data_IF_910986683200
#
_entry.id   IF_910986683200
#
_cell.length_a   1.000
_cell.length_b   1.000
_cell.length_c   1.000
_cell.angle_alpha   90.00
_cell.angle_beta   90.00
_cell.angle_gamma   90.00
#
_symmetry.space_group_name_H-M   'P 1'
#
loop_
_entity.id
_entity.type
_entity.pdbx_description
1 polymer ?
#
# COMPACT_ATOMS: atom_id res chain seq x y z
N UNK A 1 -0.20 12.39 -3.88
CA UNK A 1 1.00 11.81 -4.41
C UNK A 1 0.40 10.36 -5.02
N UNK A 2 0.67 10.12 -6.26
CA UNK A 2 0.18 8.93 -7.02
C UNK A 2 1.64 7.74 -6.69
N UNK A 3 0.50 6.66 -6.14
CA UNK A 3 0.70 5.15 -6.14
C UNK A 3 0.75 4.49 -6.98
N UNK A 4 1.39 4.34 -7.87
CA UNK A 4 1.76 3.56 -8.66
C UNK A 4 1.40 2.34 -8.42
N UNK A 5 0.50 1.66 -8.69
CA UNK A 5 -0.08 -0.43 -8.93
C UNK A 5 -0.16 -1.17 -10.53
N UNK A 6 0.49 -2.23 -10.30
CA UNK A 6 0.17 -2.85 -11.30
C UNK A 6 -0.69 -3.06 -12.11
N UNK A 7 -0.60 -2.11 -13.48
CA UNK A 7 -2.43 -2.52 -14.55
C UNK A 7 -2.88 -3.38 -14.31
N UNK A 8 -2.37 -4.31 -14.66
CA UNK A 8 -2.86 -5.93 -14.93
C UNK A 8 -3.85 -5.86 -13.26
N UNK A 9 -2.49 -6.28 -12.23
CA UNK A 9 -3.18 -6.72 -11.12
C UNK A 9 -4.59 -5.55 -10.57
N UNK A 10 -4.66 -4.39 -11.00
CA UNK A 10 -5.74 -3.12 -10.15
C UNK A 10 -6.73 -3.52 -11.38
N UNK A 11 -7.10 -3.49 -12.35
CA UNK A 11 -7.55 -4.29 -13.03
C UNK A 11 -8.42 -5.47 -13.12
N UNK A 12 -7.63 -6.30 -12.74
CA UNK A 12 -8.45 -7.54 -12.52
C UNK A 12 -9.15 -7.64 -11.23
N UNK A 13 -9.13 -6.95 -10.00
CA UNK A 13 -9.90 -6.46 -8.74
C UNK A 13 -11.61 -6.11 -9.39
N UNK A 14 -12.48 -6.30 -8.42
CA UNK A 14 -13.69 -5.55 -8.62
C UNK A 14 -13.32 -4.56 -8.22
N UNK A 15 -14.71 -3.37 -8.75
CA UNK A 15 -14.59 -2.04 -8.32
C UNK A 15 -14.80 -1.89 -7.02
N UNK A 16 -15.34 -2.56 -6.20
CA UNK A 16 -15.67 -2.90 -4.40
C UNK A 16 -14.56 -3.39 -4.06
N UNK A 17 -13.55 -3.89 -4.79
CA UNK A 17 -12.38 -4.47 -3.96
C UNK A 17 -11.33 -3.28 -4.26
N UNK A 18 -11.09 -2.44 -5.41
CA UNK A 18 -10.48 -1.16 -5.60
C UNK A 18 -11.42 -0.28 -4.76
N UNK A 19 -12.37 0.09 -4.48
CA UNK A 19 -13.30 1.00 -3.60
C UNK A 19 -12.48 0.78 -1.96
N UNK A 20 -12.42 -0.25 -1.96
CA UNK A 20 -11.70 -0.84 -0.13
C UNK A 20 -10.45 -0.59 -0.35
N UNK A 21 -10.09 -1.27 -1.19
CA UNK A 21 -8.35 -0.69 -0.94
C UNK A 21 -8.51 0.91 -1.31
N UNK A 22 -8.88 1.47 -1.84
CA UNK A 22 -9.08 3.08 -1.77
C UNK A 22 -8.90 3.68 -0.46
N UNK A 23 -10.08 3.62 -0.34
CA UNK A 23 -10.63 3.80 1.18
C UNK A 23 -9.57 3.31 1.99
N UNK A 24 -9.13 2.30 2.35
CA UNK A 24 -7.88 2.06 3.01
C UNK A 24 -6.84 2.85 2.81
N UNK A 25 -6.21 3.13 1.89
CA UNK A 25 -5.24 3.74 1.59
C UNK A 25 -5.32 5.36 1.84
N UNK A 26 -6.62 5.53 1.46
CA UNK A 26 -6.47 7.50 1.41
C UNK A 26 -7.00 7.41 2.95
N UNK A 27 -7.61 6.90 3.90
CA UNK A 27 -7.67 6.95 5.30
C UNK A 27 -6.20 7.26 6.14
N UNK A 28 -5.44 6.12 5.72
CA UNK A 28 -4.49 6.64 6.62
C UNK A 28 -2.97 7.53 5.33
N UNK A 29 -3.22 7.54 4.62
CA UNK A 29 -2.23 8.48 3.59
C UNK A 29 -3.41 9.31 2.75
N UNK A 30 -3.65 10.71 3.38
CA UNK A 30 -4.70 11.79 3.13
C UNK A 30 -3.86 12.32 1.65
N UNK A 31 -4.52 12.44 0.68
CA UNK A 31 -4.61 13.27 -0.76
C UNK A 31 -3.73 12.23 -1.89
N UNK A 32 -3.42 10.78 -1.34
CA UNK A 32 -2.70 10.01 -2.25
C UNK A 32 -3.88 9.41 -3.48
N UNK A 33 -3.90 9.09 -4.68
CA UNK A 33 -4.35 8.66 -5.69
C UNK A 33 -3.24 7.20 -6.12
N UNK A 34 -4.01 6.43 -6.29
CA UNK A 34 -4.20 5.15 -6.62
C UNK A 34 -4.04 5.29 -8.39
N UNK A 35 -2.84 5.01 -8.93
CA UNK A 35 -2.70 5.02 -10.39
C UNK A 35 -2.17 4.01 -11.08
N UNK A 36 -3.24 3.03 -12.03
CA UNK A 36 -2.40 1.90 -12.45
C UNK A 36 -1.43 2.14 -13.55
N UNK A 37 -0.69 1.31 -13.65
CA UNK A 37 0.84 1.49 -13.88
C UNK A 37 1.41 0.35 -14.90
N UNK A 38 1.37 -0.03 -16.03
CA UNK A 38 1.54 -1.55 -16.56
C UNK A 38 3.76 -1.45 -16.02
N UNK A 39 4.45 -0.66 -15.85
CA UNK A 39 5.71 -0.40 -15.66
C UNK A 39 5.62 -0.73 -13.69
N UNK A 40 4.52 -0.68 -12.61
CA UNK A 40 4.72 -0.70 -11.76
C UNK A 40 4.86 -2.24 -11.77
N UNK A 41 5.73 -3.06 -10.22
CA UNK A 41 5.96 -4.13 -9.64
C UNK A 41 5.11 -4.76 -9.55
N UNK A 42 4.83 -5.79 -9.83
CA UNK A 42 3.18 -7.10 -9.29
C UNK A 42 3.73 -6.62 -7.71
N UNK A 43 2.62 -7.47 -7.10
CA UNK A 43 1.72 -6.67 -5.40
C UNK A 43 2.87 -7.91 -4.47
N UNK A 44 3.43 -9.42 -5.12
CA UNK A 44 3.83 -10.51 -4.80
C UNK A 44 5.25 -9.42 -4.77
N UNK A 45 5.58 -8.93 -5.30
CA UNK A 45 7.18 -8.81 -5.46
C UNK A 45 7.57 -7.29 -4.62
N UNK A 46 6.34 -6.68 -4.48
CA UNK A 46 6.48 -5.39 -3.25
C UNK A 46 6.48 -5.87 -2.06
N UNK A 47 5.63 -7.25 -1.58
CA UNK A 47 5.53 -8.03 -0.60
C UNK A 47 6.95 -8.17 0.28
N UNK A 48 7.85 -9.04 -0.66
CA UNK A 48 9.37 -9.20 -0.97
C UNK A 48 10.07 -8.23 -0.68
N UNK A 49 9.85 -6.91 -0.91
CA UNK A 49 11.05 -6.20 -0.47
C UNK A 49 10.38 -5.37 1.06
N UNK A 50 10.08 -6.39 1.78
CA UNK A 50 10.20 -6.38 3.03
C UNK A 50 11.29 -6.59 3.78
N UNK A 51 12.44 -5.34 3.85
CA UNK A 51 13.13 -5.18 4.86
C UNK A 51 12.52 -5.55 6.26
N UNK A 52 13.15 -6.54 7.06
CA UNK A 52 12.92 -6.56 8.60
C UNK A 52 12.94 -4.65 8.68
N UNK A 53 12.11 -4.49 9.60
CA UNK A 53 12.08 -2.66 10.32
C UNK A 53 13.23 -2.58 11.36
N UNK A 54 14.64 -2.89 10.83
CA UNK A 54 15.41 -2.39 11.37
C UNK A 54 15.28 -0.82 11.88
N UNK A 55 15.08 -0.56 13.44
CA UNK A 55 15.13 0.30 13.01
C UNK A 55 16.03 1.78 13.61
N UNK A 56 15.98 2.08 12.48
CA UNK A 56 16.72 3.44 12.21
C UNK A 56 15.87 4.42 12.48
N UNK A 57 16.44 4.95 13.78
CA UNK A 57 16.28 6.30 14.74
C UNK A 57 16.33 7.33 13.58
N UNK A 58 15.61 7.91 12.84
CA UNK A 58 16.27 9.46 12.60
C UNK A 58 14.46 10.35 12.09
N UNK A 59 14.29 11.36 12.97
CA UNK A 59 12.80 11.88 12.14
C UNK A 59 11.50 11.12 12.81
N UNK A 60 10.48 11.97 13.67
CA UNK A 60 8.99 12.02 14.17
C UNK A 60 8.69 11.16 12.64
N UNK A 61 9.12 11.57 11.13
CA UNK A 61 8.23 11.65 10.24
C UNK A 61 8.25 10.30 9.73
N UNK A 62 9.64 9.89 9.91
CA UNK A 62 9.71 8.59 9.48
C UNK A 62 8.95 7.49 10.25
N UNK A 63 9.01 7.76 11.38
CA UNK A 63 8.08 7.10 12.39
C UNK A 63 6.54 7.08 12.30
N UNK A 64 6.39 8.35 12.04
CA UNK A 64 4.74 8.50 11.76
C UNK A 64 4.29 7.62 10.62
N UNK A 65 5.31 7.90 9.14
CA UNK A 65 4.52 7.14 8.21
C UNK A 65 5.13 5.38 8.28
N UNK A 66 5.48 4.81 8.85
CA UNK A 66 5.74 3.83 9.63
C UNK A 66 5.01 3.44 10.11
N UNK A 67 4.30 4.13 11.28
CA UNK A 67 2.74 3.92 11.82
C UNK A 67 1.23 3.74 10.84
N UNK A 68 1.77 5.33 9.84
CA UNK A 68 0.80 4.87 9.07
C UNK A 68 0.38 3.81 7.86
N UNK A 69 1.99 3.14 7.69
CA UNK A 69 1.91 1.74 6.91
C UNK A 69 1.41 0.60 7.42
N UNK A 70 1.76 0.30 8.83
CA UNK A 70 1.77 -0.50 9.75
C UNK A 70 -0.27 -0.62 10.17
N UNK A 71 -0.63 0.71 9.83
CA UNK A 71 -2.23 1.14 10.40
C UNK A 71 -3.02 0.39 8.82
N UNK A 72 -2.12 0.84 7.85
CA UNK A 72 -2.93 0.46 6.56
C UNK A 72 -2.65 -0.72 6.35
N UNK A 73 -1.66 -1.82 6.39
CA UNK A 73 -1.44 -3.14 6.16
C UNK A 73 -2.26 -4.15 6.98
N UNK A 74 -2.91 -3.46 8.70
CA UNK A 74 -3.70 -3.99 9.62
C UNK A 74 -5.05 -4.15 8.70
N UNK A 75 -5.59 -2.74 8.27
CA UNK A 75 -6.53 -2.43 7.71
C UNK A 75 -6.83 -3.64 6.35
N UNK A 76 -5.62 -3.65 5.49
CA UNK A 76 -6.02 -4.67 4.19
C UNK A 76 -5.63 -6.27 5.07
N UNK A 77 -5.36 -6.39 6.09
CA UNK A 77 -5.75 -7.44 6.64
C UNK A 77 -7.64 -8.00 6.78
N UNK A 78 -8.14 -7.07 6.88
CA UNK A 78 -9.71 -7.03 7.22
C UNK A 78 -10.56 -7.24 6.21
N UNK A 79 -9.70 -6.84 4.87
CA UNK A 79 -10.34 -7.43 3.81
C UNK A 79 -11.31 -8.32 3.37
N UNK A 80 -12.14 -8.77 3.26
CA UNK A 80 -13.06 -10.15 3.01
C UNK A 80 -12.65 -10.34 1.51
N UNK A 81 -11.53 -11.62 1.65
CA UNK A 81 -10.85 -12.09 0.20
C UNK A 81 -10.74 -13.11 0.02
N UNK A 82 -11.76 -13.93 -0.57
CA UNK A 82 -11.45 -15.45 -0.26
C UNK A 82 -10.18 -15.91 -1.16
N UNK A 83 -9.84 -14.88 -2.19
CA UNK A 83 -8.67 -15.43 -3.29
C UNK A 83 -7.36 -15.06 -2.99
N UNK A 84 -7.34 -13.77 -1.38
CA UNK A 84 -6.18 -13.44 -0.99
C UNK A 84 -5.13 -12.23 -2.36
N UNK A 85 -5.59 -12.40 -3.51
CA UNK A 85 -5.49 -11.30 -4.18
C UNK A 85 -5.78 -9.53 -4.19
N UNK A 86 -6.87 -9.00 -3.94
CA UNK A 86 -7.24 -7.90 -3.40
C UNK A 86 -6.01 -7.58 -1.90
N UNK A 87 -6.54 -8.63 -0.65
CA UNK A 87 -5.52 -8.32 0.27
C UNK A 87 -4.19 -7.95 0.01
N UNK A 88 -3.70 -9.35 -0.89
CA UNK A 88 -2.25 -9.08 -1.60
C UNK A 88 -1.70 -7.48 -2.06
N UNK A 89 -2.75 -6.96 -2.74
CA UNK A 89 -2.35 -5.65 -3.50
C UNK A 89 -2.76 -4.74 -2.50
N UNK A 90 -3.69 -4.58 -1.78
CA UNK A 90 -3.95 -3.95 -0.46
C UNK A 90 -2.30 -3.46 0.21
N UNK A 91 -1.93 -4.77 0.37
CA UNK A 91 -0.99 -4.50 1.12
C UNK A 91 0.61 -4.05 0.45
N UNK A 92 0.67 -4.30 -0.78
CA UNK A 92 1.55 -3.78 -1.55
C UNK A 92 1.21 -2.43 -1.54
N UNK A 93 -0.27 -1.78 -1.88
CA UNK A 93 0.26 -0.48 -2.06
C UNK A 93 0.39 0.34 -0.85
N UNK A 94 0.02 -0.19 0.76
CA UNK A 94 0.13 0.61 2.03
C UNK A 94 1.65 0.34 2.08
N UNK A 95 2.70 -0.25 1.59
CA UNK A 95 4.32 -0.35 1.81
C UNK A 95 4.56 0.88 0.40
N UNK A 96 4.19 0.61 -1.05
CA UNK A 96 4.22 1.83 -1.60
C UNK A 96 4.03 2.95 -1.07
N UNK A 97 2.92 3.32 -0.20
CA UNK A 97 2.49 4.68 0.03
C UNK A 97 3.21 5.01 1.14
N UNK A 98 4.11 4.34 2.21
CA UNK A 98 4.80 4.52 2.85
C UNK A 98 6.11 4.68 2.78
N UNK A 99 6.69 3.70 1.81
CA UNK A 99 7.65 4.38 1.03
C UNK A 99 7.54 5.73 0.54
N UNK A 100 7.17 5.83 -0.21
CA UNK A 100 6.64 7.08 -0.95
C UNK A 100 6.64 7.93 0.49
N UNK A 101 5.91 8.35 1.64
CA UNK A 101 5.97 8.71 2.71
C UNK A 101 6.89 9.26 3.39
N UNK A 102 8.47 8.20 3.71
CA UNK A 102 9.66 8.58 4.29
C UNK A 102 10.07 9.04 3.02
N UNK A 103 9.98 8.70 1.92
CA UNK A 103 11.34 9.63 0.89
C UNK A 103 10.57 11.51 1.03
N UNK A 104 9.66 12.14 1.56
CA UNK A 104 9.07 13.39 1.75
C UNK A 104 9.60 13.75 2.68
N UNK A 105 10.22 13.12 3.87
CA UNK A 105 10.13 14.01 5.49
C UNK A 105 11.57 14.52 5.60
#
# INVERSE_FOLDING_TARGET
MDIKVNDAEWKGLSKDQQGHIEAIISGFFKGNRIVASPAAPKAAAATRAAAPAAAAADSICESACTILEAGAIAACNLIPDPTGIAKGICIGVAKLAGNECRKLC
#
